data_IF_097635401759
#
_entry.id   IF_097635401759
#
_cell.length_a   1.000
_cell.length_b   1.000
_cell.length_c   1.000
_cell.angle_alpha   90.00
_cell.angle_beta   90.00
_cell.angle_gamma   90.00
#
_symmetry.space_group_name_H-M   'P 1'
#
loop_
_entity.id
_entity.type
_entity.pdbx_description
1 polymer ?
#
# COMPACT_ATOMS: atom_id res chain seq x y z
N UNK A 1 -14.12 -38.93 2.80
CA UNK A 1 -13.55 -37.98 2.34
C UNK A 1 -14.02 -36.81 2.72
N UNK A 2 -13.50 -35.75 4.01
CA UNK A 2 -13.46 -34.58 4.19
C UNK A 2 -13.58 -33.83 3.26
N UNK A 3 -14.52 -32.70 2.99
CA UNK A 3 -14.49 -31.99 2.10
C UNK A 3 -13.49 -30.80 2.53
N UNK A 4 -12.43 -30.30 1.42
CA UNK A 4 -11.98 -29.35 1.64
C UNK A 4 -12.53 -28.28 1.18
N UNK A 5 -12.78 -27.41 2.22
CA UNK A 5 -13.43 -26.07 1.93
C UNK A 5 -12.29 -25.40 1.22
N UNK A 6 -12.46 -24.97 0.07
CA UNK A 6 -11.56 -23.74 -0.60
C UNK A 6 -12.08 -22.83 0.33
N UNK A 7 -11.04 -22.39 1.01
CA UNK A 7 -11.20 -20.80 1.64
C UNK A 7 -10.49 -19.91 0.59
N UNK A 8 -11.50 -18.87 0.60
CA UNK A 8 -10.80 -17.99 -1.06
C UNK A 8 -9.38 -17.60 -0.02
N UNK A 9 -8.60 -17.60 -0.93
CA UNK A 9 -7.24 -16.79 -0.60
C UNK A 9 -7.22 -15.24 -0.29
N UNK A 10 -7.52 -15.61 0.98
CA UNK A 10 -7.37 -14.50 1.86
C UNK A 10 -6.09 -13.95 1.99
N UNK A 11 -5.92 -13.20 0.49
CA UNK A 11 -4.50 -13.04 0.58
C UNK A 11 -4.26 -11.73 1.55
N UNK A 12 -3.32 -11.88 2.73
CA UNK A 12 -2.96 -11.02 3.83
C UNK A 12 -2.24 -9.75 3.34
N UNK A 13 -3.19 -8.73 2.82
CA UNK A 13 -3.11 -7.43 2.42
C UNK A 13 -2.56 -6.95 3.62
N UNK A 14 -1.22 -6.07 3.70
CA UNK A 14 -0.34 -5.97 5.12
C UNK A 14 -0.13 -4.52 4.92
N UNK A 15 -0.34 -3.93 3.55
CA UNK A 15 -0.36 -2.71 3.48
C UNK A 15 -1.28 -2.46 2.29
N UNK A 16 -1.44 -1.12 2.16
CA UNK A 16 -2.48 -0.51 0.96
C UNK A 16 -1.20 0.90 0.81
N UNK A 17 -0.96 1.00 -0.29
CA UNK A 17 0.09 2.27 -0.95
C UNK A 17 -1.07 2.65 -1.38
N UNK A 18 -1.37 3.96 -1.53
CA UNK A 18 -1.83 4.76 -2.49
C UNK A 18 -0.77 6.00 -3.17
N UNK A 19 -0.57 5.82 -4.41
CA UNK A 19 0.12 6.56 -5.72
C UNK A 19 -0.28 7.56 -6.07
N UNK A 20 -0.11 9.18 -5.66
CA UNK A 20 -1.01 10.18 -6.23
C UNK A 20 0.06 10.52 -7.73
N UNK A 21 -0.44 10.28 -8.31
CA UNK A 21 0.15 10.67 -9.58
C UNK A 21 -0.62 12.52 -10.21
N UNK A 22 0.65 13.21 -11.03
CA UNK A 22 -0.13 14.30 -11.41
C UNK A 22 -0.50 14.10 -13.17
N UNK A 23 -1.66 14.84 -13.53
CA UNK A 23 -2.17 14.78 -14.56
C UNK A 23 -2.66 16.04 -15.16
N UNK A 24 -2.71 16.16 -16.20
CA UNK A 24 -3.15 17.75 -16.89
C UNK A 24 -4.76 18.30 -16.20
N UNK A 25 -5.22 16.88 -15.58
CA UNK A 25 -6.79 17.78 -14.78
C UNK A 25 -6.54 17.63 -13.15
N UNK A 26 -5.00 17.67 -12.65
CA UNK A 26 -4.62 17.91 -11.30
C UNK A 26 -4.28 16.47 -10.75
N UNK A 27 -4.39 15.92 -9.78
CA UNK A 27 -3.81 14.62 -8.56
C UNK A 27 -4.94 13.60 -9.17
N UNK A 28 -4.71 12.08 -9.42
CA UNK A 28 -5.00 11.17 -9.93
C UNK A 28 -4.43 9.94 -8.99
N UNK A 29 -5.15 9.30 -8.12
CA UNK A 29 -5.04 8.15 -6.71
C UNK A 29 -4.76 7.00 -7.17
N UNK A 30 -4.41 6.62 -7.52
CA UNK A 30 -3.86 4.84 -7.63
C UNK A 30 -3.80 4.45 -6.53
N UNK A 31 -4.59 3.05 -6.09
CA UNK A 31 -4.18 2.38 -4.76
C UNK A 31 -3.84 0.76 -5.05
N UNK A 32 -3.00 0.04 -4.37
CA UNK A 32 -2.55 -1.06 -4.43
C UNK A 32 -2.85 -1.63 -3.01
N UNK A 33 -2.90 -3.06 -3.15
CA UNK A 33 -2.90 -3.92 -1.97
C UNK A 33 -1.66 -4.50 -2.11
N UNK A 34 -0.85 -4.06 -0.94
CA UNK A 34 0.60 -4.73 -1.05
C UNK A 34 1.20 -6.17 0.11
N UNK A 35 1.37 -7.05 -0.02
CA UNK A 35 1.99 -8.10 0.93
C UNK A 35 3.41 -7.16 2.02
N UNK A 36 4.18 -6.80 1.16
CA UNK A 36 5.47 -6.63 1.24
C UNK A 36 5.65 -5.04 1.26
N UNK A 37 6.56 -4.49 2.10
CA UNK A 37 7.05 -3.04 1.52
C UNK A 37 8.08 -2.87 0.09
N UNK A 38 8.36 -3.81 0.06
CA UNK A 38 9.60 -4.53 -1.12
C UNK A 38 8.88 -4.40 -2.49
N UNK A 39 7.57 -4.65 -2.42
CA UNK A 39 6.76 -5.00 -3.58
C UNK A 39 6.43 -3.68 -4.23
N UNK A 40 6.45 -2.32 -3.34
CA UNK A 40 6.12 -0.91 -3.92
C UNK A 40 7.55 -0.59 -4.86
N UNK A 41 8.04 -1.36 -4.90
CA UNK A 41 9.28 -1.07 -6.32
C UNK A 41 8.96 -1.36 -7.12
N UNK A 42 8.85 -2.42 -7.44
CA UNK A 42 8.05 -3.41 -8.45
C UNK A 42 6.70 -2.20 -8.96
N UNK A 43 5.73 -2.23 -8.29
CA UNK A 43 4.67 -0.80 -8.85
C UNK A 43 5.37 0.44 -9.43
N UNK A 44 6.37 0.52 -8.81
CA UNK A 44 6.58 2.16 -9.29
C UNK A 44 7.75 1.75 -10.54
N UNK A 45 8.32 0.93 -10.80
CA UNK A 45 8.76 0.28 -11.80
C UNK A 45 7.74 0.63 -13.01
N UNK A 46 6.91 -0.42 -12.82
CA UNK A 46 5.59 -0.85 -13.41
C UNK A 46 4.69 0.08 -14.26
N UNK A 47 4.64 1.27 -13.40
CA UNK A 47 3.62 2.29 -13.36
C UNK A 47 4.10 3.22 -14.19
N UNK A 48 3.35 4.54 -14.48
CA UNK A 48 3.88 5.78 -15.32
C UNK A 48 5.28 5.97 -14.84
N UNK A 49 5.94 7.05 -15.56
CA UNK A 49 7.07 7.47 -15.62
C UNK A 49 7.10 8.16 -13.59
N UNK A 50 8.23 7.46 -13.34
CA UNK A 50 8.89 8.03 -11.90
C UNK A 50 8.42 9.68 -11.60
N UNK A 51 9.19 10.22 -12.44
CA UNK A 51 8.72 11.79 -12.58
C UNK A 51 7.18 12.60 -12.44
N UNK A 52 6.04 11.54 -13.08
CA UNK A 52 4.54 12.10 -12.13
C UNK A 52 4.29 11.51 -11.34
N UNK A 53 4.56 10.79 -10.66
CA UNK A 53 4.69 11.09 -8.79
C UNK A 53 4.87 11.98 -8.17
N UNK A 54 3.65 12.49 -7.19
CA UNK A 54 3.75 13.21 -6.04
C UNK A 54 4.16 12.86 -4.88
N UNK A 55 3.53 11.81 -4.57
CA UNK A 55 4.01 11.68 -3.33
C UNK A 55 3.19 9.73 -3.31
N UNK A 56 3.69 9.21 -2.54
CA UNK A 56 3.24 7.70 -1.75
C UNK A 56 2.51 7.76 -0.35
N UNK A 57 1.46 7.14 -0.27
CA UNK A 57 0.92 7.15 0.93
C UNK A 57 0.56 5.88 1.02
N UNK A 58 1.55 5.24 2.39
CA UNK A 58 1.33 3.64 2.54
C UNK A 58 0.65 4.07 3.84
N UNK A 59 0.03 3.10 4.11
CA UNK A 59 -0.73 2.14 5.51
C UNK A 59 -1.00 1.13 5.94
N UNK A 60 -0.97 0.42 7.18
CA UNK A 60 -1.09 -0.77 7.35
C UNK A 60 -2.71 -0.97 6.97
N UNK A 61 -2.99 -2.37 6.56
CA UNK A 61 -4.50 -2.76 5.74
C UNK A 61 -5.04 -2.96 7.11
N UNK A 62 -4.38 -2.78 8.05
CA UNK A 62 -5.37 -3.61 9.74
C UNK A 62 -6.08 -2.54 10.31
N UNK A 63 -5.93 -0.86 9.95
CA UNK A 63 -7.08 -0.04 10.29
C UNK A 63 -6.12 0.76 11.56
N UNK A 64 -4.73 0.34 11.99
CA UNK A 64 -4.59 1.13 13.55
C UNK A 64 -4.01 2.15 12.63
N UNK A 65 -5.24 2.99 13.36
CA UNK A 65 -4.88 4.76 13.10
C UNK A 65 -3.87 5.75 13.99
N UNK A 66 -3.49 4.87 15.00
CA UNK A 66 -2.93 5.67 15.73
C UNK A 66 -1.09 6.14 15.03
N UNK A 67 -1.47 7.42 14.43
CA UNK A 67 0.03 7.76 14.29
C UNK A 67 0.72 7.92 15.40
N UNK A 68 1.88 7.54 15.52
CA UNK A 68 3.00 8.10 16.71
C UNK A 68 3.86 9.27 15.71
N UNK A 69 4.51 9.65 17.05
CA UNK A 69 5.86 10.34 16.40
C UNK A 69 6.91 9.94 16.55
N UNK A 70 8.30 9.84 15.95
CA UNK A 70 9.50 8.91 16.06
C UNK A 70 10.02 8.70 17.98
N UNK A 71 9.79 9.81 18.26
CA UNK A 71 9.91 9.71 20.02
C UNK A 71 9.52 9.03 21.17
N UNK A 72 7.93 8.87 20.36
CA UNK A 72 6.87 8.00 21.02
C UNK A 72 6.98 6.44 20.56
N UNK A 73 7.41 6.29 19.69
CA UNK A 73 7.68 5.19 19.26
C UNK A 73 9.02 4.46 19.27
N UNK A 74 10.28 5.61 19.59
CA UNK A 74 11.12 5.09 20.53
C UNK A 74 11.04 4.35 21.74
N UNK A 75 9.99 5.09 22.50
CA UNK A 75 9.60 4.30 23.65
C UNK A 75 8.59 3.33 23.80
N UNK A 76 8.26 2.47 22.67
CA UNK A 76 7.78 1.55 22.98
C UNK A 76 8.28 0.14 23.22
#
# INVERSE_FOLDING_TARGET
>A
MPEVLDRPHVKFVRWIATVHYRTENGLVDVQHDIEELEDLQDLVERGPNWDAIDHIHIVRADGVERKLTVEEAERL
#
